data_IF_677933087251
#
_entry.id   IF_677933087251
#
_cell.length_a   1.000
_cell.length_b   1.000
_cell.length_c   1.000
_cell.angle_alpha   90.00
_cell.angle_beta   90.00
_cell.angle_gamma   90.00
#
_symmetry.space_group_name_H-M   'P 1'
#
loop_
_entity.id
_entity.type
_entity.pdbx_description
1 polymer ?
#
# COMPACT_ATOMS: atom_id res chain seq x y z
N UNK A 1 -4.23 -22.83 26.62
CA UNK A 1 -2.73 -22.72 26.31
C UNK A 1 -3.42 -21.44 25.37
N UNK A 2 -3.85 -20.75 25.73
CA UNK A 2 -4.47 -19.06 25.65
C UNK A 2 -2.93 -18.15 24.44
N UNK A 3 -2.86 -18.37 23.12
CA UNK A 3 -2.24 -17.18 22.84
C UNK A 3 -3.07 -16.16 22.73
N UNK A 4 -1.92 -15.48 23.47
CA UNK A 4 -1.87 -13.95 23.72
C UNK A 4 -2.34 -13.46 22.20
N UNK A 5 -3.62 -12.39 21.82
CA UNK A 5 -3.31 -11.92 20.51
C UNK A 5 -2.54 -10.30 21.27
N UNK A 6 -1.05 -10.36 20.48
CA UNK A 6 -0.85 -8.66 21.11
C UNK A 6 -1.50 -7.86 19.78
N UNK A 7 -2.79 -7.46 20.25
CA UNK A 7 -3.21 -6.11 19.82
C UNK A 7 -2.28 -4.78 19.44
N UNK A 8 -1.66 -4.57 18.02
CA UNK A 8 -0.65 -3.63 18.10
C UNK A 8 -1.30 -2.65 17.95
N UNK A 9 -1.30 -1.16 19.06
CA UNK A 9 -1.60 -0.26 19.11
C UNK A 9 -1.76 0.46 17.99
N UNK A 10 -2.55 1.08 17.55
CA UNK A 10 -2.94 2.21 16.03
C UNK A 10 -2.32 3.26 16.13
N UNK A 11 -1.20 3.85 15.04
CA UNK A 11 -0.91 4.60 15.41
C UNK A 11 -1.95 5.93 15.28
N UNK A 12 -2.10 7.15 16.61
CA UNK A 12 -2.42 7.63 16.69
C UNK A 12 -2.29 9.08 15.67
N UNK A 13 -2.67 9.50 14.68
CA UNK A 13 -2.55 10.46 13.95
C UNK A 13 -3.24 12.14 14.43
N UNK A 14 -2.42 12.90 14.18
CA UNK A 14 -2.89 14.18 15.08
C UNK A 14 -3.60 14.75 14.19
N UNK A 15 -4.81 15.90 14.50
CA UNK A 15 -5.44 17.05 13.63
C UNK A 15 -4.73 17.75 12.68
N UNK A 16 -3.44 18.17 12.87
CA UNK A 16 -2.65 18.77 12.00
C UNK A 16 -2.11 18.00 10.83
N UNK A 17 -1.97 16.87 11.00
CA UNK A 17 -1.95 15.88 10.03
C UNK A 17 -2.29 15.37 9.24
N UNK A 18 -4.09 15.73 9.68
CA UNK A 18 -5.10 15.31 8.99
C UNK A 18 -5.73 16.35 8.23
N UNK A 19 -5.47 17.75 8.97
CA UNK A 19 -5.73 19.21 8.06
C UNK A 19 -4.95 19.38 6.50
N UNK A 20 -3.44 19.00 7.08
CA UNK A 20 -2.24 18.85 6.30
C UNK A 20 -2.68 17.84 4.76
N UNK A 21 -3.12 16.76 4.69
CA UNK A 21 -3.90 15.62 3.66
C UNK A 21 -4.69 16.35 3.55
N UNK A 22 -5.90 17.18 3.87
CA UNK A 22 -6.92 17.58 3.69
C UNK A 22 -7.01 18.78 2.65
N UNK A 23 -5.80 19.33 2.96
CA UNK A 23 -5.34 20.81 1.84
C UNK A 23 -4.82 20.46 0.90
N UNK A 24 -3.22 19.69 1.18
CA UNK A 24 -1.80 19.28 0.11
C UNK A 24 -2.73 18.08 -0.63
N UNK A 25 -3.34 17.37 0.00
CA UNK A 25 -3.77 16.20 -1.02
C UNK A 25 -3.11 15.11 -0.48
N UNK A 26 -1.60 14.75 0.49
CA UNK A 26 -0.81 13.93 0.60
C UNK A 26 0.02 14.06 1.93
N UNK A 27 0.67 13.72 2.47
CA UNK A 27 1.43 14.13 4.31
C UNK A 27 1.95 12.76 4.23
N UNK A 28 3.07 13.36 5.47
CA UNK A 28 4.06 12.24 5.93
C UNK A 28 4.08 11.35 7.23
N UNK A 29 3.56 9.83 7.18
CA UNK A 29 3.15 9.69 8.58
C UNK A 29 4.43 8.79 8.68
N UNK A 30 5.19 8.87 9.48
CA UNK A 30 6.80 8.41 9.69
C UNK A 30 6.44 7.48 10.87
N UNK A 31 6.90 6.33 10.04
CA UNK A 31 6.55 4.85 10.87
C UNK A 31 5.39 4.22 11.22
N UNK A 32 4.53 4.52 10.35
CA UNK A 32 3.09 4.08 10.11
C UNK A 32 3.13 2.46 9.94
N UNK A 33 3.80 1.82 9.13
CA UNK A 33 4.05 0.39 9.47
C UNK A 33 5.33 -0.11 9.47
N UNK A 34 6.18 0.49 11.02
CA UNK A 34 7.48 0.37 11.18
C UNK A 34 7.56 -1.84 11.47
N UNK A 35 6.09 -1.93 12.39
CA UNK A 35 6.36 -3.16 12.95
C UNK A 35 5.52 -3.87 11.15
N UNK A 36 5.00 -3.64 10.36
CA UNK A 36 4.80 -4.50 8.77
C UNK A 36 5.91 -4.55 7.80
N UNK A 37 6.82 -4.18 8.28
CA UNK A 37 7.71 -3.98 7.09
C UNK A 37 8.51 -5.49 6.77
N UNK A 38 8.81 -5.87 7.26
CA UNK A 38 8.79 -7.79 7.22
C UNK A 38 8.04 -8.20 6.52
N UNK A 39 6.81 -7.97 7.01
CA UNK A 39 5.82 -8.69 6.50
C UNK A 39 5.01 -8.07 5.20
N UNK A 40 5.66 -6.90 4.72
CA UNK A 40 5.32 -6.45 3.21
C UNK A 40 6.47 -6.84 2.63
N UNK A 41 7.78 -7.14 3.10
CA UNK A 41 8.89 -7.53 2.22
C UNK A 41 8.85 -8.93 1.76
N UNK A 42 8.20 -9.67 2.74
CA UNK A 42 8.14 -11.20 2.38
C UNK A 42 7.23 -11.63 1.54
N UNK A 43 5.62 -10.70 1.67
CA UNK A 43 4.44 -10.50 0.61
C UNK A 43 5.03 -10.05 -0.79
N UNK A 44 5.86 -8.97 -1.03
CA UNK A 44 5.93 -8.80 -2.32
C UNK A 44 7.55 -9.61 -2.75
N UNK A 45 7.95 -10.55 -1.91
CA UNK A 45 9.13 -11.51 -2.27
C UNK A 45 8.05 -12.98 -2.73
N UNK A 46 7.11 -13.45 -2.38
CA UNK A 46 6.54 -13.85 -2.62
C UNK A 46 5.71 -13.51 -3.70
N UNK A 47 5.08 -12.59 -3.63
CA UNK A 47 4.47 -12.00 -4.83
C UNK A 47 5.15 -12.31 -6.76
N UNK A 48 6.74 -11.92 -6.39
CA UNK A 48 7.37 -12.04 -7.44
C UNK A 48 7.92 -13.44 -7.49
N UNK A 49 7.70 -14.11 -7.02
CA UNK A 49 8.24 -15.85 -7.05
C UNK A 49 6.86 -16.48 -7.60
N UNK A 50 5.82 -15.36 -7.64
CA UNK A 50 4.20 -16.50 -7.76
C UNK A 50 3.82 -15.22 -8.21
N UNK A 51 4.08 -14.88 -9.66
CA UNK A 51 3.64 -13.64 -9.88
C UNK A 51 2.11 -14.43 -11.10
N UNK A 52 1.27 -13.34 -11.02
CA UNK A 52 0.15 -13.51 -11.63
C UNK A 52 0.00 -13.18 -13.37
N UNK A 53 -0.55 -13.87 -14.45
CA UNK A 53 -0.51 -13.83 -15.50
C UNK A 53 -0.27 -12.26 -15.97
N UNK A 54 -0.36 -11.85 -15.68
CA UNK A 54 -0.67 -10.35 -15.67
C UNK A 54 0.12 -9.46 -15.00
N UNK A 55 1.45 -10.20 -14.65
CA UNK A 55 2.53 -9.82 -14.48
C UNK A 55 3.41 -8.72 -15.40
N UNK A 56 4.38 -8.03 -15.17
CA UNK A 56 4.93 -6.93 -16.37
C UNK A 56 6.39 -7.16 -15.39
N UNK A 57 7.38 -7.74 -16.19
CA UNK A 57 8.84 -7.94 -15.28
C UNK A 57 10.03 -7.20 -16.93
N UNK A 58 9.77 -5.79 -17.17
CA UNK A 58 10.35 -4.67 -17.96
C UNK A 58 11.85 -4.92 -17.50
N UNK A 59 12.47 -5.76 -18.12
CA UNK A 59 14.07 -5.39 -18.00
C UNK A 59 14.35 -4.25 -19.00
N UNK A 60 15.34 -3.59 -18.49
CA UNK A 60 15.54 -2.42 -19.44
C UNK A 60 17.72 -1.97 -18.93
N UNK A 61 18.20 -2.18 -19.69
CA UNK A 61 19.46 -1.64 -18.93
C UNK A 61 20.39 -2.71 -17.76
N UNK A 62 20.93 -2.04 -17.14
CA UNK A 62 21.70 -2.36 -15.33
C UNK A 62 19.87 -3.03 -14.45
N UNK A 63 18.85 -2.69 -15.18
CA UNK A 63 18.06 -2.95 -13.99
C UNK A 63 16.53 -3.43 -14.63
N UNK A 64 15.53 -3.73 -13.89
CA UNK A 64 14.79 -4.35 -13.66
C UNK A 64 13.27 -3.44 -13.37
N UNK A 65 12.23 -3.49 -14.09
CA UNK A 65 10.70 -3.14 -13.47
C UNK A 65 9.50 -4.25 -13.32
N UNK A 66 9.51 -4.74 -12.37
CA UNK A 66 8.58 -5.46 -11.98
C UNK A 66 7.21 -4.82 -11.20
N UNK A 67 5.91 -4.97 -11.99
CA UNK A 67 4.52 -4.87 -11.57
C UNK A 67 4.12 -5.86 -11.45
N UNK A 68 3.01 -5.63 -10.42
CA UNK A 68 1.42 -6.99 -10.60
C UNK A 68 0.77 -6.46 -9.92
N UNK A 69 -0.40 -6.38 -10.05
CA UNK A 69 -1.62 -5.82 -10.10
C UNK A 69 -3.02 -6.99 -9.20
N UNK A 70 -3.71 -6.63 -8.31
CA UNK A 70 -4.37 -7.56 -7.36
C UNK A 70 -4.38 -8.94 -6.83
N UNK A 71 -2.93 -8.73 -6.40
CA UNK A 71 -2.93 -9.90 -5.86
C UNK A 71 -3.32 -10.23 -4.11
N UNK A 72 -3.41 -9.45 -3.50
CA UNK A 72 -3.94 -9.83 -1.95
C UNK A 72 -4.66 -10.75 -1.77
N UNK A 73 -5.33 -11.25 -1.99
CA UNK A 73 -6.11 -12.22 -1.89
C UNK A 73 -5.28 -13.81 -2.20
N UNK A 74 -4.65 -13.75 -3.28
CA UNK A 74 -3.59 -15.14 -2.96
C UNK A 74 -2.87 -14.85 -2.55
N UNK A 75 -2.17 -13.54 -1.75
CA UNK A 75 -0.28 -13.68 -1.18
C UNK A 75 -0.96 -13.35 0.34
N UNK A 76 -0.85 -14.06 1.21
CA UNK A 76 -1.08 -14.28 2.60
C UNK A 76 -0.59 -12.98 3.57
N UNK A 77 0.66 -12.88 3.04
CA UNK A 77 1.28 -11.46 3.70
C UNK A 77 0.14 -10.40 3.25
N UNK A 78 -0.17 -9.94 2.50
CA UNK A 78 -1.18 -8.76 1.63
C UNK A 78 -2.11 -8.85 2.06
N UNK A 79 -3.14 -10.11 2.19
CA UNK A 79 -4.25 -10.32 3.48
C UNK A 79 -3.81 -9.30 4.69
N UNK A 80 -2.83 -10.17 4.99
CA UNK A 80 -2.88 -9.75 6.44
C UNK A 80 -2.34 -8.11 6.71
N UNK A 81 -1.76 -7.66 5.72
CA UNK A 81 -1.71 -6.29 5.51
C UNK A 81 -2.95 -5.78 5.65
N UNK A 82 -4.25 -6.24 4.72
CA UNK A 82 -5.21 -5.39 4.69
C UNK A 82 -6.26 -5.33 5.67
N UNK A 83 -6.10 -6.54 6.63
CA UNK A 83 -6.72 -7.00 7.46
C UNK A 83 -6.80 -6.39 8.80
N UNK A 84 -5.26 -6.62 9.00
CA UNK A 84 -4.68 -6.46 10.49
C UNK A 84 -3.87 -5.18 10.61
N UNK A 85 -3.11 -4.54 9.09
CA UNK A 85 -2.50 -3.33 9.62
C UNK A 85 -3.38 -2.08 10.15
N UNK A 86 -2.83 -1.08 10.52
CA UNK A 86 -3.34 -0.02 11.13
C UNK A 86 -3.63 0.90 9.31
N UNK A 87 -3.31 0.45 8.13
CA UNK A 87 -3.78 0.71 7.11
C UNK A 87 -5.02 1.48 6.80
N UNK A 88 -6.26 0.43 7.34
CA UNK A 88 -7.54 0.77 7.37
C UNK A 88 -7.80 2.53 8.17
N UNK A 89 -7.09 2.09 9.73
CA UNK A 89 -7.48 3.42 10.50
C UNK A 89 -6.75 4.36 9.94
N UNK A 90 -5.61 4.74 9.36
CA UNK A 90 -4.73 5.94 8.91
C UNK A 90 -5.75 6.29 7.66
N UNK A 91 -6.43 5.27 6.76
CA UNK A 91 -7.54 5.80 5.87
C UNK A 91 -8.18 6.06 6.01
N UNK A 92 -8.92 5.91 6.85
CA UNK A 92 -9.86 6.67 7.71
C UNK A 92 -10.36 7.62 8.28
N UNK A 93 -9.31 7.78 8.85
CA UNK A 93 -8.62 9.13 9.92
C UNK A 93 -8.17 10.28 8.61
N UNK A 94 -7.56 10.38 7.77
CA UNK A 94 -6.94 10.89 7.04
C UNK A 94 -8.35 10.88 5.91
N UNK A 95 -8.76 10.37 5.12
CA UNK A 95 -9.92 10.79 4.57
C UNK A 95 -11.36 11.28 4.86
N UNK A 96 -10.72 11.26 6.96
CA UNK A 96 -12.10 12.01 7.45
C UNK A 96 -13.66 11.10 7.41
N UNK A 97 -13.52 9.58 7.01
CA UNK A 97 -14.72 8.46 7.06
C UNK A 97 -14.70 7.71 8.02
N UNK A 98 -16.25 7.26 8.33
CA UNK A 98 -16.11 6.44 9.72
C UNK A 98 -15.25 4.95 8.80
N UNK A 99 -14.99 4.77 7.57
CA UNK A 99 -14.75 3.36 7.47
C UNK A 99 -13.56 3.34 6.36
N UNK A 100 -12.52 2.70 5.96
CA UNK A 100 -12.02 2.49 5.19
C UNK A 100 -12.40 1.53 4.13
N UNK A 101 -12.78 0.98 3.03
CA UNK A 101 -12.82 0.11 1.84
C UNK A 101 -11.29 -0.61 1.08
N UNK A 102 -10.74 -1.18 1.56
CA UNK A 102 -9.87 -1.56 0.46
C UNK A 102 -10.17 -1.86 -0.86
N UNK A 103 -9.44 -1.18 -2.25
CA UNK A 103 -9.85 -1.58 -3.21
C UNK A 103 -8.98 -1.88 -3.83
N UNK A 104 -7.79 -1.99 -4.26
CA UNK A 104 -6.20 -3.20 -4.61
C UNK A 104 -5.52 -2.80 -4.52
N UNK A 105 -4.28 -3.76 -4.47
CA UNK A 105 -3.15 -3.54 -4.18
C UNK A 105 -2.15 -3.71 -5.78
N UNK A 106 -1.30 -2.90 -5.49
CA UNK A 106 -0.21 -3.01 -6.74
C UNK A 106 1.02 -3.31 -6.22
N UNK A 107 1.85 -4.11 -6.45
CA UNK A 107 3.26 -4.18 -6.27
C UNK A 107 4.12 -3.56 -7.57
N UNK A 108 5.27 -2.99 -6.59
CA UNK A 108 5.99 -2.35 -7.73
C UNK A 108 7.09 -2.19 -7.19
N UNK A 109 7.95 -2.90 -7.74
CA UNK A 109 9.77 -3.05 -7.64
C UNK A 109 10.26 -2.42 -8.94
N UNK A 110 11.61 -1.30 -8.46
CA UNK A 110 12.33 -1.06 -9.14
C UNK A 110 13.66 -1.51 -8.70
N UNK A 111 14.37 -2.53 -9.10
CA UNK A 111 15.47 -2.91 -9.04
C UNK A 111 16.96 -1.80 -9.44
N UNK A 112 17.80 -1.24 -8.43
CA UNK A 112 19.12 -0.92 -8.66
C UNK A 112 19.45 -0.84 -9.84
N UNK A 113 19.36 1.00 -10.73
CA UNK A 113 19.43 0.98 -12.14
C UNK A 113 19.02 0.87 -13.13
N UNK A 114 17.63 1.05 -12.70
CA UNK A 114 16.54 0.64 -13.35
C UNK A 114 16.30 2.44 -13.95
N UNK A 115 15.91 2.74 -15.43
CA UNK A 115 16.36 4.20 -15.66
C UNK A 115 14.48 4.55 -15.95
N UNK A 116 13.68 3.72 -15.90
CA UNK A 116 12.39 4.37 -16.18
C UNK A 116 11.78 4.57 -15.00
N UNK A 117 10.93 6.12 -15.50
CA UNK A 117 10.15 7.12 -14.52
C UNK A 117 9.36 6.68 -14.40
N UNK A 118 8.25 7.28 -12.89
CA UNK A 118 7.17 7.11 -13.10
C UNK A 118 6.52 8.52 -13.59
N UNK A 119 5.87 8.59 -14.69
CA UNK A 119 5.69 10.64 -14.99
C UNK A 119 4.58 10.76 -13.75
N UNK A 120 4.56 12.10 -13.76
CA UNK A 120 3.35 12.31 -13.23
C UNK A 120 1.80 12.23 -14.04
N UNK A 121 0.99 11.50 -12.85
CA UNK A 121 -0.13 11.25 -12.87
C UNK A 121 -1.30 11.83 -11.86
N UNK A 122 -2.48 11.25 -12.08
CA UNK A 122 -2.88 11.09 -10.62
C UNK A 122 -3.73 9.63 -10.96
N UNK A 123 -3.76 8.75 -9.94
CA UNK A 123 -4.65 7.74 -9.89
C UNK A 123 -6.28 7.69 -10.53
N UNK A 124 -6.77 8.90 -9.76
CA UNK A 124 -8.62 8.51 -10.11
C UNK A 124 -9.02 8.26 -12.01
N UNK A 125 -8.32 8.79 -12.43
CA UNK A 125 -8.59 8.41 -13.92
C UNK A 125 -8.28 6.69 -14.28
N UNK A 126 -7.83 6.15 -13.76
CA UNK A 126 -7.53 4.87 -13.79
C UNK A 126 -8.42 3.64 -13.24
N UNK A 127 -9.09 4.00 -12.22
CA UNK A 127 -10.08 3.61 -11.07
C UNK A 127 -11.00 3.60 -12.01
N UNK A 128 -12.58 2.14 -11.78
CA UNK A 128 -13.67 2.32 -12.26
C UNK A 128 -14.43 2.61 -11.04
N UNK A 129 -14.20 3.39 -10.35
CA UNK A 129 -14.94 4.49 -9.15
C UNK A 129 -14.66 5.52 -8.52
N UNK A 130 -15.53 6.54 -8.41
CA UNK A 130 -15.77 7.93 -8.49
C UNK A 130 -15.76 8.32 -7.01
N UNK A 131 -15.14 9.48 -6.90
CA UNK A 131 -14.94 10.06 -5.50
C UNK A 131 -13.97 10.74 -4.87
N UNK A 132 -14.22 11.43 -3.49
CA UNK A 132 -13.50 12.40 -3.36
C UNK A 132 -12.70 11.60 -2.09
N UNK A 133 -12.64 10.76 -1.42
CA UNK A 133 -12.46 9.92 -0.27
C UNK A 133 -11.81 8.79 -0.84
N UNK A 134 -10.40 9.11 -1.64
CA UNK A 134 -9.25 8.21 -1.70
C UNK A 134 -8.01 8.55 -1.23
N UNK A 135 -7.25 7.42 -0.56
CA UNK A 135 -6.06 7.64 -0.64
C UNK A 135 -5.00 6.07 -0.89
N UNK A 136 -3.82 6.33 -1.50
CA UNK A 136 -3.24 4.96 -1.74
C UNK A 136 -1.93 5.42 -0.52
N UNK A 137 -1.30 3.90 -0.37
CA UNK A 137 0.05 4.15 0.32
C UNK A 137 1.68 4.00 -0.12
#
# INVERSE_FOLDING_TARGET
MDKQESTMASPKIDAATIADYQRDGAVCIRGAFKDWVDVIADGIERNIQNHSATASDIAGGKGSFFDDYCNWERIPEFVRIVRESPAAELAAAVMQSRSAQFFHDHVLVKEPGTQKPTPLHQDIPYYFVDGSQTVSF
#
